data_IF_354742096342
#
_entry.id   IF_354742096342
#
_cell.length_a   1.000
_cell.length_b   1.000
_cell.length_c   1.000
_cell.angle_alpha   90.00
_cell.angle_beta   90.00
_cell.angle_gamma   90.00
#
_symmetry.space_group_name_H-M   'P 1'
#
loop_
_entity.id
_entity.type
_entity.pdbx_description
1 polymer ?
#
# COMPACT_ATOMS: atom_id res chain seq x y z
N UNK A 1 16.18 -8.31 -5.80
CA UNK A 1 14.94 -7.32 -6.85
C UNK A 1 13.92 -6.85 -6.21
N UNK A 2 12.92 -7.51 -5.54
CA UNK A 2 11.78 -7.00 -4.38
C UNK A 2 13.02 -5.80 -3.03
N UNK A 3 13.81 -6.29 -3.11
CA UNK A 3 14.32 -5.82 -1.54
C UNK A 3 15.36 -4.48 -2.40
N UNK A 4 15.47 -4.43 -3.62
CA UNK A 4 15.85 -3.26 -4.42
C UNK A 4 15.23 -2.11 -4.36
N UNK A 5 14.18 -2.43 -4.90
CA UNK A 5 12.86 -1.81 -5.88
C UNK A 5 12.32 -1.11 -3.87
N UNK A 6 12.33 -1.44 -2.72
CA UNK A 6 11.66 -1.45 -1.92
C UNK A 6 12.97 0.35 -1.05
N UNK A 7 14.32 -0.22 -1.35
CA UNK A 7 15.23 0.76 -1.26
C UNK A 7 15.18 2.17 -1.78
N UNK A 8 14.58 1.34 -2.87
CA UNK A 8 14.90 2.72 -4.02
C UNK A 8 13.59 3.79 -3.50
N UNK A 9 12.40 3.33 -3.00
CA UNK A 9 11.00 4.12 -2.90
C UNK A 9 11.40 4.30 -1.73
N UNK A 10 11.95 3.85 -0.36
CA UNK A 10 12.73 4.31 0.54
C UNK A 10 13.19 5.86 0.81
N UNK A 11 14.32 5.67 -0.45
CA UNK A 11 15.31 6.85 -0.56
C UNK A 11 14.69 8.13 -1.09
N UNK A 12 13.58 8.03 -2.36
CA UNK A 12 13.30 8.55 -3.31
C UNK A 12 12.03 9.92 -1.99
N UNK A 13 11.01 8.53 -1.34
CA UNK A 13 10.03 9.14 -0.67
C UNK A 13 10.33 9.70 0.69
N UNK A 14 12.15 9.27 1.06
CA UNK A 14 12.65 10.33 2.36
C UNK A 14 13.09 11.57 1.78
N UNK A 15 12.86 11.62 0.41
CA UNK A 15 13.39 13.06 0.24
C UNK A 15 12.36 13.65 -0.10
N UNK A 16 11.45 13.13 -0.99
CA UNK A 16 10.13 13.86 -1.01
C UNK A 16 9.69 14.17 0.36
N UNK A 17 9.04 13.25 1.34
CA UNK A 17 8.82 13.70 2.41
C UNK A 17 9.60 14.23 3.31
N UNK A 18 10.54 15.15 3.01
CA UNK A 18 11.67 15.61 4.33
C UNK A 18 10.91 16.93 4.94
N UNK A 19 10.84 16.62 6.54
CA UNK A 19 10.64 17.56 7.78
C UNK A 19 8.85 16.61 7.75
N UNK A 20 8.32 15.90 7.68
CA UNK A 20 7.10 15.23 7.94
C UNK A 20 6.73 14.94 9.41
N UNK A 21 5.79 14.90 10.20
CA UNK A 21 4.82 15.36 9.79
C UNK A 21 4.91 17.21 10.45
N UNK A 22 6.23 17.32 11.22
CA UNK A 22 5.58 18.75 11.99
C UNK A 22 7.26 19.96 11.84
N UNK A 23 7.54 19.47 10.93
CA UNK A 23 9.23 20.09 11.20
C UNK A 23 8.50 21.74 9.80
N UNK A 24 8.52 22.95 10.76
CA UNK A 24 8.44 24.09 10.34
C UNK A 24 8.39 24.06 8.43
N UNK A 25 7.57 24.04 7.22
CA UNK A 25 7.47 23.97 5.75
C UNK A 25 7.65 23.07 5.30
N UNK A 26 7.11 21.48 6.09
CA UNK A 26 7.23 20.15 5.48
C UNK A 26 6.17 19.85 4.45
N UNK A 27 5.03 20.88 4.46
CA UNK A 27 4.02 20.94 3.17
C UNK A 27 4.70 21.59 1.70
N UNK A 28 5.88 22.07 1.91
CA UNK A 28 6.39 22.49 0.72
C UNK A 28 7.59 22.08 0.03
N UNK A 29 7.98 22.24 -0.63
CA UNK A 29 9.48 21.59 -1.02
C UNK A 29 10.87 22.41 0.02
N UNK A 30 10.43 23.64 0.41
CA UNK A 30 11.68 23.85 1.33
C UNK A 30 12.49 22.83 2.51
N UNK A 31 12.15 21.91 2.07
CA UNK A 31 13.12 20.87 2.99
C UNK A 31 13.79 19.50 2.09
N UNK A 32 13.56 19.69 1.29
CA UNK A 32 13.90 18.55 0.01
C UNK A 32 14.89 18.74 -0.27
N UNK A 33 15.93 18.13 -0.52
CA UNK A 33 17.68 17.85 -0.90
C UNK A 33 18.04 18.72 -1.85
N UNK A 34 16.95 19.29 -3.20
CA UNK A 34 17.23 19.32 -4.42
C UNK A 34 17.29 20.98 -4.54
N UNK A 35 18.23 21.48 -4.84
CA UNK A 35 18.15 23.02 -5.32
C UNK A 35 17.95 23.33 -6.66
N UNK A 36 17.38 23.93 -7.40
CA UNK A 36 17.01 24.22 -8.82
C UNK A 36 18.08 25.60 -8.92
N UNK A 37 18.65 24.87 -10.31
CA UNK A 37 19.87 25.83 -10.48
C UNK A 37 19.29 27.32 -10.64
N UNK A 38 18.58 27.97 -11.43
CA UNK A 38 18.22 28.92 -11.51
C UNK A 38 17.60 30.19 -10.78
N UNK A 39 16.88 29.36 -9.66
CA UNK A 39 16.65 30.27 -8.73
C UNK A 39 17.04 29.53 -7.25
N UNK A 40 17.98 29.15 -6.81
CA UNK A 40 18.74 28.68 -5.90
C UNK A 40 17.63 28.24 -4.66
N UNK A 41 16.80 28.01 -5.16
CA UNK A 41 14.95 27.72 -4.05
C UNK A 41 15.47 25.97 -4.02
N UNK A 42 14.95 25.23 -3.27
CA UNK A 42 14.89 24.18 -2.62
C UNK A 42 13.25 23.53 -3.62
N UNK A 43 13.66 22.73 -4.49
CA UNK A 43 12.30 21.95 -5.19
C UNK A 43 12.52 20.73 -5.90
N UNK A 44 11.46 20.05 -5.61
CA UNK A 44 11.78 18.50 -5.70
C UNK A 44 11.35 18.53 -7.51
N UNK A 45 12.32 17.66 -8.30
CA UNK A 45 12.38 17.53 -9.42
C UNK A 45 12.02 17.17 -10.29
N UNK A 46 10.32 16.96 -9.57
CA UNK A 46 9.30 15.78 -10.40
C UNK A 46 8.23 16.84 -10.12
N UNK A 47 7.13 17.38 -10.97
CA UNK A 47 5.79 17.78 -11.03
C UNK A 47 4.94 16.78 -11.36
N UNK A 48 4.92 15.64 -11.03
CA UNK A 48 3.44 14.85 -11.98
C UNK A 48 2.16 14.99 -11.98
N UNK A 49 1.40 14.03 -12.39
CA UNK A 49 -0.26 14.44 -12.51
C UNK A 49 -1.05 14.04 -11.36
N UNK A 50 -1.38 14.79 -10.79
CA UNK A 50 -2.65 14.02 -9.65
C UNK A 50 -2.97 12.89 -9.22
N UNK A 51 -2.66 12.65 -7.91
CA UNK A 51 -3.20 10.90 -7.71
C UNK A 51 -4.79 11.38 -8.20
N UNK A 52 -5.00 9.69 -8.65
CA UNK A 52 -6.58 9.38 -8.74
C UNK A 52 -6.99 9.18 -7.37
N UNK A 53 -8.36 9.58 -7.17
CA UNK A 53 -9.23 8.36 -6.19
C UNK A 53 -9.24 6.86 -6.57
N UNK A 54 -9.34 6.22 -5.93
CA UNK A 54 -9.72 5.10 -6.21
C UNK A 54 -10.30 4.33 -6.71
N UNK A 55 -11.79 5.06 -6.63
CA UNK A 55 -13.16 4.96 -7.59
C UNK A 55 -12.88 5.76 -8.96
N UNK A 56 -12.01 6.80 -8.99
CA UNK A 56 -12.55 7.87 -10.21
C UNK A 56 -11.10 7.40 -11.31
N UNK A 57 -11.63 6.61 -12.06
CA UNK A 57 -10.80 5.99 -13.33
C UNK A 57 -11.25 7.03 -14.62
N UNK A 58 -12.00 8.48 -14.17
CA UNK A 58 -12.44 9.30 -15.65
C UNK A 58 -11.18 9.91 -16.30
N UNK A 59 -10.02 10.26 -14.80
CA UNK A 59 -8.78 11.01 -15.54
C UNK A 59 -7.30 9.65 -16.11
N UNK A 60 -8.44 8.77 -16.34
CA UNK A 60 -7.61 7.76 -17.18
C UNK A 60 -7.68 7.24 -18.74
N UNK A 61 -6.54 7.76 -19.26
CA UNK A 61 -7.44 7.68 -20.25
C UNK A 61 -7.26 6.52 -20.78
N UNK A 62 -8.55 6.26 -21.89
CA UNK A 62 -9.21 4.87 -22.35
C UNK A 62 -7.79 4.52 -23.01
N UNK A 63 -7.02 5.06 -23.42
CA UNK A 63 -5.96 4.29 -23.56
C UNK A 63 -4.75 3.84 -22.36
N UNK A 64 -5.16 4.17 -21.22
CA UNK A 64 -4.69 3.60 -20.10
C UNK A 64 -5.04 2.50 -18.86
N UNK A 65 -6.48 2.83 -20.03
CA UNK A 65 -7.38 1.60 -18.88
C UNK A 65 -6.57 0.27 -19.89
N UNK A 66 -6.99 -1.03 -19.28
CA UNK A 66 -6.33 -2.12 -19.38
C UNK A 66 -7.35 -2.89 -19.64
N UNK A 67 -7.61 -3.63 -21.12
CA UNK A 67 -8.34 -4.55 -21.13
C UNK A 67 -7.63 -6.06 -22.31
N UNK A 68 -7.95 -6.55 -22.69
CA UNK A 68 -7.97 -7.75 -23.50
C UNK A 68 -7.58 -7.32 -24.30
N UNK A 69 -7.77 -6.28 -25.41
CA UNK A 69 -7.24 -6.01 -26.64
C UNK A 69 -5.33 -4.78 -26.16
N UNK A 70 -5.04 -4.68 -24.84
CA UNK A 70 -4.25 -3.68 -25.06
C UNK A 70 -3.44 -4.04 -23.68
N UNK A 71 -3.26 -5.11 -22.94
CA UNK A 71 -3.43 -5.58 -21.63
C UNK A 71 -1.82 -6.23 -22.03
N UNK A 72 -1.18 -6.66 -22.94
CA UNK A 72 0.40 -6.48 -23.09
C UNK A 72 1.20 -5.56 -22.97
N UNK A 73 0.89 -4.18 -23.37
CA UNK A 73 1.90 -3.52 -23.07
C UNK A 73 1.59 -2.94 -21.91
N UNK A 74 0.88 -2.78 -21.28
CA UNK A 74 0.60 -2.35 -19.76
C UNK A 74 0.62 -3.29 -18.64
N UNK A 75 0.62 -3.90 -18.78
CA UNK A 75 0.62 -5.33 -17.81
C UNK A 75 1.25 -6.99 -17.90
N UNK A 76 1.46 -6.41 -19.23
CA UNK A 76 2.06 -7.99 -19.88
C UNK A 76 1.54 -9.53 -19.30
N UNK A 77 2.14 -10.29 -18.95
CA UNK A 77 1.85 -11.11 -18.38
C UNK A 77 1.05 -11.38 -17.13
N UNK A 78 0.95 -10.37 -16.52
CA UNK A 78 0.21 -10.38 -15.21
C UNK A 78 -1.56 -10.02 -15.25
N UNK A 79 -2.10 -9.77 -16.46
CA UNK A 79 -3.42 -9.44 -16.98
C UNK A 79 -4.30 -10.54 -16.55
N UNK A 80 -3.87 -11.63 -15.89
CA UNK A 80 -4.81 -12.45 -15.96
C UNK A 80 -4.90 -12.13 -13.82
N UNK A 81 -4.05 -11.67 -13.41
CA UNK A 81 -3.87 -11.54 -11.77
C UNK A 81 -5.42 -10.16 -11.69
N UNK A 82 -5.82 -9.58 -12.66
CA UNK A 82 -6.62 -8.51 -12.57
C UNK A 82 -8.17 -9.07 -13.39
N UNK A 83 -8.15 -9.51 -14.04
CA UNK A 83 -8.79 -9.73 -15.49
C UNK A 83 -9.88 -10.80 -14.61
N UNK A 84 -8.98 -11.83 -13.97
CA UNK A 84 -9.71 -13.35 -13.45
C UNK A 84 -10.78 -12.63 -12.16
N UNK A 85 -10.60 -11.05 -11.85
CA UNK A 85 -10.93 -11.11 -10.49
C UNK A 85 -11.83 -9.70 -10.95
N UNK A 86 -12.12 -9.69 -12.29
CA UNK A 86 -13.48 -8.79 -12.72
C UNK A 86 -12.67 -7.06 -12.63
N UNK A 87 -12.02 -6.28 -12.16
CA UNK A 87 -11.02 -5.59 -12.25
C UNK A 87 -10.61 -4.41 -13.08
N UNK A 88 -10.98 -3.34 -12.63
CA UNK A 88 -10.84 -2.38 -13.78
C UNK A 88 -9.28 -1.78 -13.49
N UNK A 89 -8.84 -1.82 -14.03
CA UNK A 89 -7.35 -1.02 -14.26
C UNK A 89 -6.41 -0.11 -14.84
N UNK A 90 -5.88 0.20 -13.93
CA UNK A 90 -5.27 1.84 -15.07
C UNK A 90 -3.49 1.47 -14.59
N UNK A 91 -2.85 1.64 -15.76
CA UNK A 91 -1.08 2.19 -16.03
C UNK A 91 -0.58 3.19 -15.65
N UNK A 92 -2.27 4.20 -15.64
CA UNK A 92 -1.48 5.45 -16.04
C UNK A 92 -1.40 6.13 -14.83
N UNK A 93 -1.36 6.24 -13.58
CA UNK A 93 -0.96 6.18 -12.67
C UNK A 93 -1.00 5.35 -10.82
N UNK A 94 -1.01 6.12 -9.68
CA UNK A 94 -1.68 5.42 -8.59
C UNK A 94 -2.66 6.10 -7.98
N UNK A 95 -3.46 4.67 -7.30
CA UNK A 95 -4.53 5.42 -7.06
C UNK A 95 -4.01 5.95 -4.95
N UNK A 96 -4.69 7.02 -4.70
CA UNK A 96 -4.96 7.51 -3.63
C UNK A 96 -6.04 7.01 -2.47
N UNK A 97 -5.98 6.62 -1.66
CA UNK A 97 -7.26 6.23 -0.92
C UNK A 97 -7.08 7.20 0.84
N UNK A 98 -7.81 7.41 1.01
CA UNK A 98 -7.78 7.64 2.65
C UNK A 98 -9.12 7.11 3.35
N UNK A 99 -9.55 6.90 4.41
CA UNK A 99 -10.70 6.48 4.96
C UNK A 99 -11.78 7.28 4.68
N UNK A 100 -13.17 6.52 4.41
CA UNK A 100 -14.22 7.37 4.08
C UNK A 100 -14.41 7.79 2.71
N UNK A 101 -13.35 7.31 1.71
CA UNK A 101 -13.46 7.87 0.24
C UNK A 101 -14.72 7.04 -0.48
N UNK A 102 -15.28 7.42 -1.55
CA UNK A 102 -16.84 6.99 -1.94
C UNK A 102 -16.36 7.31 -3.57
N UNK A 103 -17.68 6.62 -4.14
CA UNK A 103 -17.65 6.85 -5.69
C UNK A 103 -19.28 7.99 -5.69
N UNK A 104 -19.34 9.33 -5.59
CA UNK A 104 -20.50 9.82 -5.80
C UNK A 104 -21.62 9.94 -6.04
N UNK A 105 -21.13 9.00 -7.44
CA UNK A 105 -22.47 8.18 -8.55
C UNK A 105 -22.60 6.67 -8.55
N UNK A 106 -22.39 6.44 -6.90
CA UNK A 106 -22.78 5.15 -6.69
C UNK A 106 -24.44 5.16 -6.12
N UNK A 107 -24.68 4.96 -7.04
CA UNK A 107 -26.47 4.92 -7.18
C UNK A 107 -27.50 4.03 -6.63
N UNK A 108 -26.58 2.73 -6.09
CA UNK A 108 -26.93 1.42 -5.80
C UNK A 108 -27.56 1.06 -4.33
N UNK A 109 -28.03 0.58 -4.70
CA UNK A 109 -28.44 -0.19 -3.28
C UNK A 109 -27.81 -1.28 -2.76
N UNK A 110 -27.84 -2.03 -1.54
CA UNK A 110 -26.61 -2.72 -0.78
C UNK A 110 -26.58 -4.19 -1.40
N UNK A 111 -27.65 -4.42 -2.72
CA UNK A 111 -27.47 -5.50 -2.84
C UNK A 111 -27.25 -5.88 -4.39
N UNK A 112 -26.51 -4.86 -4.92
CA UNK A 112 -25.67 -5.19 -6.26
C UNK A 112 -24.44 -6.32 -6.38
N UNK A 113 -24.53 -7.71 -6.92
CA UNK A 113 -23.56 -8.55 -6.19
C UNK A 113 -22.23 -8.25 -7.71
N UNK A 114 -22.44 -7.44 -8.33
CA UNK A 114 -21.12 -6.50 -9.44
C UNK A 114 -20.66 -5.16 -8.80
N UNK A 115 -21.53 -4.70 -7.97
CA UNK A 115 -20.82 -3.71 -7.68
C UNK A 115 -19.66 -4.34 -6.13
N UNK A 116 -18.38 -3.63 -6.46
CA UNK A 116 -17.14 -3.27 -5.47
C UNK A 116 -17.60 -2.29 -4.83
N UNK A 117 -18.47 -2.46 -3.87
CA UNK A 117 -19.75 -1.37 -3.22
C UNK A 117 -18.96 0.13 -2.63
N UNK A 118 -18.61 1.06 -3.60
CA UNK A 118 -18.98 2.41 -3.34
C UNK A 118 -20.26 2.51 -2.09
N UNK A 119 -19.69 3.28 -0.90
CA UNK A 119 -21.28 3.61 -0.52
C UNK A 119 -22.02 4.97 -0.83
N UNK A 120 -23.05 4.81 -0.26
CA UNK A 120 -23.99 5.87 -1.10
C UNK A 120 -23.61 7.01 -0.21
N UNK A 121 -24.53 8.13 -0.50
CA UNK A 121 -24.42 9.46 0.30
C UNK A 121 -22.39 9.73 0.65
N UNK A 122 -22.08 9.76 -0.25
CA UNK A 122 -20.72 9.89 -0.44
C UNK A 122 -20.91 12.10 -0.75
N UNK A 123 -20.09 12.41 0.28
CA UNK A 123 -20.28 14.06 -0.14
C UNK A 123 -19.01 14.63 -0.70
N UNK A 124 -18.72 15.62 -0.86
CA UNK A 124 -17.58 16.18 -1.17
C UNK A 124 -16.24 16.31 -0.29
N UNK A 125 -17.33 16.45 0.92
CA UNK A 125 -15.75 16.59 1.99
C UNK A 125 -15.10 14.77 2.26
N UNK A 126 -15.77 13.77 1.92
CA UNK A 126 -15.44 12.13 2.10
C UNK A 126 -14.16 12.01 0.80
N UNK A 127 -14.05 12.73 0.14
CA UNK A 127 -13.77 12.96 -1.32
C UNK A 127 -12.45 13.92 -0.94
N UNK A 128 -12.22 15.07 -0.46
CA UNK A 128 -11.48 15.64 -0.18
C UNK A 128 -9.91 15.81 0.36
N UNK A 129 -9.33 15.75 0.05
CA UNK A 129 -8.01 15.40 0.69
C UNK A 129 -7.35 16.44 1.35
N UNK A 130 -7.33 17.52 1.04
CA UNK A 130 -7.27 19.01 1.90
C UNK A 130 -7.74 18.69 3.25
N UNK A 131 -8.65 18.40 4.05
CA UNK A 131 -9.66 17.85 4.90
C UNK A 131 -8.86 16.48 5.53
N UNK A 132 -8.40 15.64 4.80
CA UNK A 132 -8.23 14.37 5.01
C UNK A 132 -9.47 13.55 4.99
N UNK A 133 -10.49 13.68 4.15
CA UNK A 133 -11.71 13.12 4.66
C UNK A 133 -12.66 13.24 5.44
N UNK A 134 -13.72 12.74 5.83
CA UNK A 134 -14.78 12.83 6.20
C UNK A 134 -15.05 12.28 7.75
N UNK A 135 -14.27 11.01 7.78
CA UNK A 135 -14.71 10.03 8.95
C UNK A 135 -13.87 10.48 9.64
N UNK A 136 -12.32 10.52 9.69
CA UNK A 136 -10.95 11.03 10.07
C UNK A 136 -10.33 12.37 9.51
N UNK A 137 -10.81 13.15 9.57
CA UNK A 137 -10.11 14.28 8.96
C UNK A 137 -8.57 14.49 9.61
N UNK A 138 -7.91 15.00 8.41
CA UNK A 138 -6.34 14.63 8.78
C UNK A 138 -6.23 15.76 8.72
N UNK A 139 -4.75 17.05 8.91
CA UNK A 139 -4.19 18.19 8.48
C UNK A 139 -3.33 17.78 7.38
N UNK A 140 -2.41 16.21 7.46
CA UNK A 140 -1.42 16.04 6.92
C UNK A 140 -2.13 15.34 5.74
N UNK A 141 -3.32 15.09 5.31
CA UNK A 141 -3.76 14.08 3.86
C UNK A 141 -3.26 14.81 2.97
N UNK A 142 -3.66 16.33 2.67
CA UNK A 142 -3.16 17.26 1.31
C UNK A 142 -2.06 17.19 1.12
N UNK A 143 -0.86 17.08 2.10
CA UNK A 143 0.30 17.29 1.59
C UNK A 143 0.35 15.80 1.60
N UNK A 144 0.10 14.76 1.81
CA UNK A 144 0.30 13.35 0.94
C UNK A 144 -0.02 13.63 -0.02
N UNK A 145 -1.63 13.43 -0.25
CA UNK A 145 -1.56 13.46 -1.46
C UNK A 145 -1.21 14.47 -2.90
N UNK A 146 -0.59 15.49 -2.18
CA UNK A 146 0.11 16.36 -3.42
C UNK A 146 1.33 16.25 -3.49
N UNK A 147 2.17 15.43 -2.90
CA UNK A 147 3.56 15.25 -2.82
C UNK A 147 3.58 14.34 -3.37
N UNK A 148 2.91 13.04 -2.64
CA UNK A 148 3.29 11.58 -3.14
C UNK A 148 2.79 11.40 -4.63
N UNK A 149 2.13 11.96 -5.56
CA UNK A 149 1.99 12.56 -7.23
C UNK A 149 3.65 12.27 -7.53
N UNK A 150 4.69 12.65 -7.14
CA UNK A 150 5.66 12.99 -7.92
C UNK A 150 6.48 11.65 -7.65
N UNK A 151 6.07 10.33 -7.09
CA UNK A 151 6.20 9.01 -6.91
C UNK A 151 5.90 7.97 -7.98
N UNK A 152 4.84 8.26 -8.95
CA UNK A 152 3.96 7.85 -9.40
C UNK A 152 4.66 7.57 -10.66
N UNK A 153 6.07 8.33 -11.33
CA UNK A 153 6.99 7.94 -12.61
C UNK A 153 7.35 6.70 -11.95
N UNK A 154 8.37 6.90 -10.79
CA UNK A 154 9.43 5.70 -10.04
C UNK A 154 8.12 5.06 -9.84
N UNK A 155 7.39 4.59 -9.53
CA UNK A 155 6.61 3.79 -9.33
C UNK A 155 6.16 3.01 -10.41
N UNK A 156 6.08 3.47 -11.73
CA UNK A 156 5.55 2.72 -12.78
C UNK A 156 6.78 2.34 -13.49
N UNK A 157 7.75 2.68 -13.56
CA UNK A 157 9.43 2.93 -14.12
C UNK A 157 10.03 1.27 -13.18
N UNK A 158 9.40 1.27 -11.80
CA UNK A 158 9.94 -0.01 -11.13
C UNK A 158 8.95 -1.03 -11.34
N UNK A 159 7.85 -0.67 -11.05
CA UNK A 159 6.62 -1.99 -12.02
C UNK A 159 7.22 -2.43 -13.26
N UNK A 160 7.02 -1.80 -14.15
CA UNK A 160 7.39 -2.32 -15.73
C UNK A 160 9.11 -3.17 -16.13
N UNK A 161 9.60 -2.45 -14.23
CA UNK A 161 10.99 -3.35 -14.82
C UNK A 161 10.54 -4.88 -14.08
N UNK A 162 9.96 -5.14 -13.34
CA UNK A 162 10.12 -5.84 -12.51
C UNK A 162 8.40 -7.21 -12.68
N UNK A 163 8.54 -8.11 -13.71
CA UNK A 163 7.96 -8.40 -13.96
C UNK A 163 6.69 -9.66 -12.99
N UNK A 164 7.22 -9.33 -11.76
CA UNK A 164 6.70 -10.16 -10.54
C UNK A 164 5.93 -9.47 -9.58
N UNK A 165 5.86 -8.51 -9.99
CA UNK A 165 5.43 -7.29 -8.49
C UNK A 165 4.19 -7.12 -9.79
N UNK A 166 3.14 -7.07 -8.39
CA UNK A 166 1.72 -7.23 -8.23
C UNK A 166 1.52 -5.81 -8.45
N UNK A 167 1.77 -4.79 -7.11
CA UNK A 167 1.75 -4.17 -6.64
C UNK A 167 2.95 -3.51 -5.35
N UNK A 168 2.63 -2.02 -5.39
CA UNK A 168 3.82 -1.04 -5.11
C UNK A 168 3.31 -0.08 -4.23
N UNK A 169 3.78 0.13 -3.15
CA UNK A 169 3.00 1.64 -2.55
C UNK A 169 3.23 1.80 -1.04
N UNK A 170 3.07 3.23 -0.46
CA UNK A 170 2.95 3.60 0.53
C UNK A 170 2.16 3.76 1.44
N UNK A 171 2.06 3.25 2.39
CA UNK A 171 0.61 3.29 3.00
C UNK A 171 1.26 4.77 4.44
N UNK A 172 0.70 5.40 4.37
CA UNK A 172 1.15 6.59 5.76
C UNK A 172 0.65 6.27 7.00
N UNK A 173 0.57 6.93 7.76
CA UNK A 173 0.16 7.07 9.00
C UNK A 173 -0.64 8.24 8.90
N UNK A 174 -0.63 9.28 8.58
CA UNK A 174 -1.80 10.48 7.84
C UNK A 174 -2.02 11.01 9.38
N UNK A 175 -1.75 11.34 10.35
CA UNK A 175 -2.14 11.54 12.12
C UNK A 175 -2.87 10.73 12.40
N UNK A 176 -2.47 9.04 12.44
CA UNK A 176 -3.33 7.88 12.94
C UNK A 176 -4.60 7.52 11.91
N UNK A 177 -5.36 8.65 10.83
CA UNK A 177 -5.97 8.05 10.35
C UNK A 177 -5.73 7.22 8.69
N UNK A 178 -4.85 7.52 8.87
CA UNK A 178 -4.02 6.38 7.66
C UNK A 178 -4.22 7.19 6.44
N UNK A 179 -3.37 6.43 5.38
CA UNK A 179 -3.48 6.96 3.59
C UNK A 179 -2.83 5.83 3.03
N UNK A 180 -3.17 5.68 1.83
CA UNK A 180 -2.59 5.01 0.81
C UNK A 180 -2.51 5.05 0.11
N UNK A 181 -1.18 5.34 -1.22
CA UNK A 181 -0.80 5.24 -2.31
C UNK A 181 -0.51 3.76 -3.16
N UNK A 182 -0.77 3.53 -4.16
CA UNK A 182 -0.52 2.27 -4.59
C UNK A 182 -0.05 2.40 -6.05
N UNK A 183 0.71 1.83 -6.76
CA UNK A 183 0.53 1.39 -8.07
C UNK A 183 0.47 0.03 -8.47
N UNK A 184 0.02 -0.54 -9.64
CA UNK A 184 -0.98 0.24 -10.21
C UNK A 184 -2.02 1.01 -9.86
N UNK A 185 -3.16 1.17 -10.26
CA UNK A 185 -4.62 2.02 -9.83
C UNK A 185 -5.53 0.93 -10.58
N UNK A 186 -6.17 0.09 -9.92
CA UNK A 186 -6.98 -1.09 -9.59
C UNK A 186 -8.31 -0.60 -8.78
N UNK A 187 -9.11 -1.14 -9.03
CA UNK A 187 -10.47 -1.19 -8.14
C UNK A 187 -10.65 -1.90 -7.34
N UNK A 188 -10.71 -1.12 -5.92
CA UNK A 188 -10.93 -2.04 -4.46
C UNK A 188 -12.02 -2.22 -4.59
N UNK A 189 -12.12 -4.03 -3.95
CA UNK A 189 -13.57 -4.13 -3.12
C UNK A 189 -13.45 -3.59 -1.70
N UNK A 190 -14.82 -3.01 -1.49
CA UNK A 190 -14.98 -2.12 -0.07
C UNK A 190 -16.14 -3.28 0.61
N UNK A 191 -16.93 -3.97 -0.31
CA UNK A 191 -17.50 -5.35 0.65
C UNK A 191 -16.72 -5.89 1.56
N UNK A 192 -15.60 -6.03 0.94
CA UNK A 192 -14.48 -6.88 2.16
C UNK A 192 -13.86 -6.51 3.54
N UNK A 193 -13.44 -6.85 4.13
CA UNK A 193 -12.79 -6.87 5.82
C UNK A 193 -11.64 -7.40 6.44
N UNK A 194 -11.26 -6.72 7.10
CA UNK A 194 -10.22 -7.18 7.70
C UNK A 194 -10.23 -7.16 9.06
N UNK A 195 -9.35 -7.94 9.91
CA UNK A 195 -9.34 -7.82 11.72
C UNK A 195 -7.94 -6.78 11.82
N UNK A 196 -8.58 -5.82 12.61
CA UNK A 196 -7.73 -5.03 13.34
C UNK A 196 -6.75 -5.45 14.50
N UNK A 197 -5.32 -5.06 14.02
CA UNK A 197 -4.01 -5.43 15.13
C UNK A 197 -4.29 -4.35 16.39
N UNK A 198 -5.38 -3.34 16.43
CA UNK A 198 -4.94 -1.86 16.80
C UNK A 198 -4.02 -0.84 16.67
N UNK A 199 -3.42 0.23 17.04
CA UNK A 199 -2.72 0.43 17.00
C UNK A 199 -1.71 1.12 18.31
N UNK A 200 -1.84 0.07 19.07
CA UNK A 200 -1.47 0.50 20.66
C UNK A 200 -0.03 -0.28 20.91
N UNK A 201 0.43 -0.51 19.69
CA UNK A 201 1.88 -0.82 19.42
C UNK A 201 2.83 0.09 18.93
N UNK A 202 2.08 1.59 18.77
CA UNK A 202 2.37 3.05 18.13
C UNK A 202 2.86 3.49 19.50
N UNK A 203 2.66 2.84 20.94
CA UNK A 203 2.91 3.74 22.29
C UNK A 203 4.28 2.81 22.34
N UNK A 204 5.35 2.25 21.77
CA UNK A 204 6.50 1.23 21.71
C UNK A 204 7.36 3.26 21.24
N UNK A 205 8.89 2.93 22.21
CA UNK A 205 9.40 3.84 21.74
C UNK A 205 10.16 4.15 20.30
N UNK A 206 10.09 5.13 20.11
CA UNK A 206 10.30 5.24 18.66
C UNK A 206 11.98 5.11 18.04
N UNK A 207 12.29 4.16 17.02
CA UNK A 207 13.30 3.36 16.86
C UNK A 207 15.19 4.57 16.67
N UNK A 208 14.13 5.84 15.84
CA UNK A 208 14.95 6.97 15.77
C UNK A 208 15.21 7.82 16.80
N UNK A 209 13.87 7.41 17.91
CA UNK A 209 14.06 8.82 19.03
C UNK A 209 13.67 7.91 20.17
N UNK A 210 14.18 7.71 21.29
CA UNK A 210 13.76 6.73 22.34
C UNK A 210 13.18 7.51 23.25
N UNK A 211 12.93 8.75 23.52
CA UNK A 211 12.64 9.81 24.05
C UNK A 211 11.32 9.73 23.94
N UNK A 212 10.41 9.29 22.83
CA UNK A 212 9.39 9.71 22.36
C UNK A 212 8.74 7.93 22.24
N UNK A 213 7.53 8.18 22.34
CA UNK A 213 6.43 6.72 21.82
C UNK A 213 6.49 7.47 20.06
N UNK A 214 6.26 6.18 19.24
CA UNK A 214 6.24 6.16 17.81
C UNK A 214 5.04 6.90 17.34
N UNK A 215 3.90 6.50 17.95
CA UNK A 215 2.88 7.52 17.79
C UNK A 215 2.07 8.42 19.13
N UNK A 216 1.37 9.62 18.95
CA UNK A 216 0.67 9.95 19.61
C UNK A 216 -0.68 9.45 20.14
N UNK A 217 -1.30 9.73 21.36
CA UNK A 217 -2.48 8.93 22.14
C UNK A 217 -3.26 9.49 20.97
N UNK A 218 -3.93 10.64 20.48
CA UNK A 218 -5.20 11.16 19.37
C UNK A 218 -4.22 10.70 17.93
N UNK A 219 -3.51 10.09 17.35
CA UNK A 219 -3.39 9.07 16.61
C UNK A 219 -3.49 8.12 16.61
N UNK A 220 -3.27 7.63 18.08
CA UNK A 220 -3.41 5.63 18.02
C UNK A 220 -5.63 5.67 18.43
N UNK A 221 -6.12 6.71 18.70
CA UNK A 221 -7.46 7.42 19.15
C UNK A 221 -8.07 7.11 18.02
N UNK A 222 -7.53 7.37 16.84
CA UNK A 222 -8.22 7.13 15.50
C UNK A 222 -8.20 5.67 14.36
N UNK A 223 -7.27 4.58 15.37
CA UNK A 223 -7.52 3.38 14.98
C UNK A 223 -8.73 3.08 15.99
N UNK A 224 -9.00 1.73 15.27
CA UNK A 224 -10.18 0.91 15.50
C UNK A 224 -9.71 -0.26 16.21
N UNK A 225 -9.83 -0.41 17.29
CA UNK A 225 -10.02 -1.62 18.20
C UNK A 225 -8.87 -3.28 17.63
N UNK A 226 -8.12 -3.61 18.74
CA UNK A 226 -7.42 -4.89 18.44
C UNK A 226 -8.86 -5.79 18.48
N UNK A 227 -8.34 -6.52 17.02
CA UNK A 227 -9.76 -7.95 17.33
C UNK A 227 -10.74 -7.34 16.75
N UNK A 228 -11.42 -6.00 16.52
CA UNK A 228 -12.20 -5.72 15.59
C UNK A 228 -12.51 -6.00 13.98
N UNK A 229 -13.79 -6.35 13.28
CA UNK A 229 -13.67 -6.44 12.10
C UNK A 229 -14.07 -5.61 11.71
N UNK A 230 -12.89 -4.79 10.77
CA UNK A 230 -13.00 -3.17 10.41
C UNK A 230 -13.64 -3.46 8.87
N UNK A 231 -14.36 -2.77 8.11
CA UNK A 231 -14.61 -2.46 6.25
C UNK A 231 -13.47 -1.95 5.85
N UNK A 232 -13.17 -2.32 4.80
CA UNK A 232 -12.27 -1.71 3.87
C UNK A 232 -12.36 -0.64 3.43
N UNK A 233 -13.72 0.38 3.68
CA UNK A 233 -13.82 1.39 3.52
C UNK A 233 -12.93 2.51 4.49
N UNK A 234 -12.69 1.69 5.92
CA UNK A 234 -12.61 2.25 6.91
C UNK A 234 -10.97 2.05 7.17
N UNK A 235 -10.68 1.39 5.42
CA UNK A 235 -8.88 1.21 6.20
C UNK A 235 -7.81 1.91 6.17
N UNK A 236 -7.42 1.27 7.73
CA UNK A 236 -6.30 1.84 8.09
C UNK A 236 -5.01 0.78 8.12
N UNK A 237 -4.04 1.58 7.25
CA UNK A 237 -2.64 0.57 6.81
C UNK A 237 -1.62 0.69 8.59
N UNK A 238 -2.05 1.02 9.60
CA UNK A 238 -1.54 1.25 11.48
C UNK A 238 -2.31 -0.02 11.85
N UNK A 239 -3.33 -0.61 11.26
CA UNK A 239 -3.97 -1.80 12.15
C UNK A 239 -3.84 -2.91 11.18
N UNK A 240 -2.56 -2.62 10.23
CA UNK A 240 -2.20 -4.12 9.73
C UNK A 240 -0.71 -4.53 10.86
N UNK A 241 -1.08 -5.97 11.01
CA UNK A 241 0.56 -6.51 11.53
C UNK A 241 1.57 -6.12 11.04
N UNK A 242 1.18 -6.20 9.65
CA UNK A 242 2.59 -6.00 8.47
C UNK A 242 3.19 -4.63 8.89
N UNK A 243 2.55 -3.96 8.90
CA UNK A 243 2.82 -2.16 8.76
C UNK A 243 3.57 -2.03 10.71
N UNK A 244 2.67 -2.59 11.48
CA UNK A 244 4.03 -2.72 12.81
C UNK A 244 4.93 -3.29 12.62
N UNK A 245 5.17 -4.28 12.25
CA UNK A 245 6.31 -5.04 11.95
C UNK A 245 7.31 -4.57 11.52
N UNK A 246 6.97 -3.84 10.61
CA UNK A 246 7.66 -2.77 9.76
C UNK A 246 8.30 -1.73 10.46
N UNK A 247 7.53 -1.01 11.01
CA UNK A 247 7.62 0.09 11.78
C UNK A 247 8.78 -0.06 12.84
N UNK A 248 8.33 -1.04 13.77
CA UNK A 248 9.53 -1.41 14.93
C UNK A 248 10.65 -1.60 14.23
N UNK A 249 11.15 -2.32 13.17
CA UNK A 249 12.22 -2.60 12.68
C UNK A 249 12.64 -1.78 11.49
N UNK A 250 12.64 -0.70 11.69
CA UNK A 250 12.92 0.41 9.78
C UNK A 250 14.51 0.24 9.60
N UNK A 251 15.33 -0.44 10.61
CA UNK A 251 16.99 -0.74 9.72
C UNK A 251 16.41 -1.89 8.71
N UNK A 252 15.78 -2.50 8.63
CA UNK A 252 15.68 -4.03 7.79
C UNK A 252 14.31 -3.57 6.74
N UNK A 253 14.95 -4.67 5.27
CA UNK A 253 14.07 -4.78 4.69
C UNK A 253 13.23 -6.50 5.29
N UNK A 254 12.35 -6.66 5.18
CA UNK A 254 11.66 -7.46 5.76
C UNK A 254 10.51 -8.35 4.97
N UNK A 255 10.09 -9.14 5.05
CA UNK A 255 9.52 -10.22 4.30
C UNK A 255 8.30 -10.55 5.02
N UNK A 256 7.00 -10.31 4.72
CA UNK A 256 5.58 -9.99 5.31
C UNK A 256 4.51 -11.06 4.79
N UNK A 257 4.49 -11.92 5.23
CA UNK A 257 2.97 -13.11 4.50
C UNK A 257 3.57 -14.72 4.84
N UNK A 258 2.98 -15.45 4.70
CA UNK A 258 1.64 -15.34 3.31
C UNK A 258 0.79 -14.67 4.43
N UNK A 259 -0.30 -13.49 3.97
CA UNK A 259 -1.19 -12.91 4.61
C UNK A 259 -2.91 -13.15 3.52
N UNK A 260 -3.68 -12.96 4.08
CA UNK A 260 -5.15 -12.90 2.61
C UNK A 260 -4.75 -10.73 2.35
N UNK A 261 -4.83 -10.74 1.08
CA UNK A 261 -4.92 -9.62 0.86
C UNK A 261 -6.51 -8.87 1.50
N UNK A 262 -6.14 -7.77 2.02
CA UNK A 262 -7.29 -7.17 2.97
C UNK A 262 -8.69 -6.91 1.44
N UNK A 263 -8.27 -6.45 0.64
CA UNK A 263 -9.23 -5.99 -0.76
C UNK A 263 -9.70 -7.67 -1.53
N UNK A 264 -9.60 -8.69 -1.17
CA UNK A 264 -9.71 -9.68 -1.85
C UNK A 264 -9.68 -10.86 -1.19
N UNK A 265 -10.72 -11.67 -1.03
CA UNK A 265 -10.78 -13.23 -0.07
C UNK A 265 -9.88 -14.51 -1.24
N UNK A 266 -9.77 -15.05 -0.37
CA UNK A 266 -8.50 -15.77 -0.70
C UNK A 266 -7.27 -15.69 -1.81
N UNK A 267 -6.82 -14.65 -1.61
CA UNK A 267 -5.11 -14.14 -2.69
C UNK A 267 -4.36 -14.10 -1.08
N UNK A 268 -3.46 -14.60 -1.12
CA UNK A 268 -2.69 -14.91 -0.84
C UNK A 268 -1.39 -14.11 -1.04
N UNK A 269 -0.93 -13.04 -0.24
CA UNK A 269 -0.17 -11.86 -0.76
C UNK A 269 1.75 -12.59 0.30
N UNK A 270 2.40 -12.61 -0.27
CA UNK A 270 3.67 -11.70 0.03
C UNK A 270 3.99 -10.24 0.11
N UNK A 271 4.68 -10.02 0.71
CA UNK A 271 4.56 -8.56 0.41
C UNK A 271 6.31 -8.42 1.11
N UNK A 272 7.56 -7.49 0.36
CA UNK A 272 8.44 -7.07 0.74
C UNK A 272 8.08 -5.97 1.07
N UNK A 273 8.86 -5.27 2.26
CA UNK A 273 8.67 -3.82 2.67
C UNK A 273 9.68 -3.45 4.17
N UNK A 274 9.77 -1.95 4.29
CA UNK A 274 10.49 -1.01 5.46
C UNK A 274 9.57 -0.20 6.37
N UNK A 275 9.49 0.15 7.15
CA UNK A 275 9.10 0.69 7.89
C UNK A 275 10.06 2.32 7.42
N UNK A 276 8.96 3.17 7.51
CA UNK A 276 10.04 4.84 6.37
C UNK A 276 9.69 5.89 7.83
N UNK A 277 10.98 6.06 8.23
CA UNK A 277 10.66 7.77 9.27
C UNK A 277 11.40 8.76 8.34
N UNK A 278 11.40 9.82 8.66
CA UNK A 278 11.64 11.40 8.19
C UNK A 278 12.89 11.10 8.90
N UNK A 279 13.37 11.61 7.61
CA UNK A 279 15.62 12.28 8.10
C UNK A 279 15.49 13.04 9.22
N UNK A 280 14.51 14.50 9.42
CA UNK A 280 14.91 15.34 9.81
C UNK A 280 14.23 15.48 11.24
N UNK A 281 12.74 15.22 11.42
CA UNK A 281 11.66 14.91 12.53
C UNK A 281 11.97 13.52 13.06
N UNK A 282 12.58 12.32 12.34
CA UNK A 282 12.46 11.08 12.79
C UNK A 282 11.45 10.25 13.24
N UNK A 283 10.03 10.92 12.61
CA UNK A 283 9.04 10.50 13.29
C UNK A 283 8.79 9.78 12.09
N UNK A 284 7.30 8.58 12.59
CA UNK A 284 7.19 7.59 11.61
C UNK A 284 6.27 8.65 10.64
N UNK A 285 6.15 8.22 9.09
CA UNK A 285 5.99 8.58 8.10
C UNK A 285 4.82 7.39 7.56
N UNK A 286 5.35 6.21 7.48
CA UNK A 286 4.57 5.45 7.04
C UNK A 286 4.77 3.69 6.73
N UNK A 287 4.63 2.88 5.55
CA UNK A 287 5.34 1.85 5.30
C UNK A 287 5.00 1.36 4.11
N UNK A 288 6.67 1.05 3.52
CA UNK A 288 6.79 0.92 2.00
C UNK A 288 6.29 -0.67 2.13
N UNK A 289 5.50 -0.85 1.16
CA UNK A 289 5.08 -2.36 0.48
C UNK A 289 5.31 -2.61 -0.59
N UNK A 290 6.01 -3.74 -1.42
CA UNK A 290 6.34 -4.39 -2.64
C UNK A 290 5.24 -5.53 -2.68
N UNK A 291 4.21 -6.05 -2.89
CA UNK A 291 3.69 -7.25 -2.94
C UNK A 291 4.19 -7.96 -4.51
N UNK A 292 4.51 -9.70 -3.87
CA UNK A 292 4.30 -10.84 -5.43
C UNK A 292 3.14 -11.40 -4.54
N UNK A 293 2.20 -12.29 -5.97
CA UNK A 293 1.62 -13.31 -5.60
C UNK A 293 1.99 -14.34 -4.84
N UNK A 294 1.48 -14.96 -4.25
CA UNK A 294 2.19 -16.60 -3.78
C UNK A 294 1.13 -17.69 -5.11
N UNK A 295 0.75 -17.52 -5.82
CA UNK A 295 0.10 -18.06 -6.60
C UNK A 295 1.37 -18.29 -7.61
N UNK A 296 2.37 -17.29 -7.91
CA UNK A 296 3.30 -17.49 -8.95
C UNK A 296 4.60 -18.08 -8.48
N UNK A 297 4.77 -18.56 -7.19
CA UNK A 297 5.94 -18.73 -6.67
C UNK A 297 6.16 -19.99 -7.61
N UNK A 298 5.11 -20.90 -7.46
CA UNK A 298 5.48 -22.49 -7.76
C UNK A 298 6.14 -22.19 -9.50
N UNK A 299 5.41 -21.49 -10.46
CA UNK A 299 6.22 -21.44 -11.62
C UNK A 299 7.66 -20.29 -11.47
N UNK A 300 7.83 -20.11 -10.43
CA UNK A 300 9.07 -19.26 -10.24
C UNK A 300 9.85 -20.49 -9.72
N UNK A 301 9.96 -21.08 -8.65
CA UNK A 301 10.14 -22.51 -8.33
C UNK A 301 10.73 -23.36 -9.51
N UNK A 302 9.63 -23.77 -10.41
CA UNK A 302 9.68 -24.53 -11.44
C UNK A 302 11.13 -23.75 -12.38
N UNK A 303 11.62 -23.05 -12.20
CA UNK A 303 12.37 -22.48 -13.27
C UNK A 303 13.90 -22.72 -12.46
N UNK A 304 13.84 -22.92 -11.45
CA UNK A 304 15.14 -23.08 -10.80
C UNK A 304 15.28 -24.85 -9.94
N UNK A 305 13.96 -25.47 -10.88
CA UNK A 305 14.41 -27.07 -10.58
C UNK A 305 16.01 -27.48 -11.08
N UNK A 306 16.33 -28.39 -10.54
CA UNK A 306 17.77 -29.11 -10.89
C UNK A 306 17.27 -30.33 -11.80
N UNK A 307 16.23 -30.40 -11.53
CA UNK A 307 15.42 -31.79 -12.52
C UNK A 307 14.14 -31.75 -12.58
N UNK A 308 13.43 -32.40 -13.37
CA UNK A 308 11.88 -32.77 -13.60
C UNK A 308 11.37 -33.30 -12.50
N UNK A 309 12.22 -34.01 -11.95
CA UNK A 309 12.18 -35.28 -10.20
C UNK A 309 12.46 -34.35 -9.19
N UNK A 310 12.82 -32.94 -9.45
CA UNK A 310 13.05 -32.22 -8.05
C UNK A 310 12.18 -31.62 -7.32
N UNK A 311 11.66 -31.94 -6.43
CA UNK A 311 10.85 -30.75 -5.82
C UNK A 311 11.55 -30.05 -4.82
N UNK A 312 10.95 -28.74 -4.88
CA UNK A 312 11.69 -27.20 -3.91
C UNK A 312 10.36 -26.71 -3.30
N UNK A 313 10.51 -26.93 -2.26
CA UNK A 313 9.52 -26.57 -1.01
C UNK A 313 10.16 -24.73 -0.66
N UNK A 314 9.21 -23.60 -0.41
CA UNK A 314 9.84 -22.37 0.11
C UNK A 314 9.26 -22.48 1.39
N UNK A 315 10.20 -22.08 2.37
CA UNK A 315 9.70 -22.26 3.81
C UNK A 315 10.04 -21.14 4.45
N UNK A 316 9.10 -20.38 5.04
CA UNK A 316 9.61 -19.13 5.82
C UNK A 316 9.90 -19.31 7.29
N UNK A 317 11.37 -18.60 7.35
CA UNK A 317 12.47 -18.98 8.44
C UNK A 317 11.42 -18.15 9.83
N UNK A 318 10.30 -18.97 10.24
CA UNK A 318 9.57 -18.89 11.95
C UNK A 318 10.06 -19.93 12.75
N UNK A 319 9.49 -19.62 13.43
CA UNK A 319 9.40 -20.38 14.58
C UNK A 319 8.42 -22.28 14.12
N UNK A 320 7.56 -21.60 13.08
CA UNK A 320 7.22 -22.62 13.15
C UNK A 320 7.18 -23.47 12.03
N UNK A 321 8.35 -23.22 11.02
CA UNK A 321 8.57 -23.20 9.41
C UNK A 321 7.70 -23.17 8.49
N UNK A 322 7.00 -22.17 8.45
CA UNK A 322 5.65 -21.85 7.58
C UNK A 322 5.99 -22.07 6.36
N UNK A 323 5.27 -23.26 5.32
CA UNK A 323 5.34 -23.42 4.05
C UNK A 323 4.85 -22.67 3.63
N UNK A 324 5.66 -22.00 2.59
CA UNK A 324 5.15 -20.74 1.78
C UNK A 324 4.51 -21.60 0.06
N UNK A 325 5.19 -22.91 -0.25
CA UNK A 325 4.91 -23.78 -1.77
C UNK A 325 5.38 -24.51 -1.64
N UNK A 326 4.77 -25.77 -2.00
CA UNK A 326 5.37 -26.94 -1.90
C UNK A 326 4.40 -27.66 -3.60
N UNK A 327 5.22 -28.64 -3.92
CA UNK A 327 4.15 -29.84 -4.94
C UNK A 327 3.29 -30.42 -4.40
N UNK A 328 2.02 -30.05 -4.04
CA UNK A 328 0.79 -30.47 -3.79
C UNK A 328 -0.12 -29.50 -2.68
N UNK A 329 0.67 -28.38 -2.37
CA UNK A 329 0.02 -27.62 -1.52
C UNK A 329 -1.05 -26.50 -2.51
N UNK A 330 -2.49 -26.61 -1.86
CA UNK A 330 -3.02 -25.98 -2.69
C UNK A 330 -3.77 -24.19 -2.26
N UNK A 331 -3.35 -23.04 -2.72
CA UNK A 331 -3.69 -22.27 -1.61
C UNK A 331 -4.86 -21.69 -1.53
N UNK A 332 -5.86 -22.36 -1.99
CA UNK A 332 -7.02 -22.12 -2.53
C UNK A 332 -8.17 -23.29 -1.66
N UNK A 333 -7.35 -24.41 -0.89
CA UNK A 333 -8.46 -25.38 -0.66
C UNK A 333 -7.75 -25.53 0.63
N UNK A 334 -6.27 -25.42 1.15
CA UNK A 334 -6.17 -25.62 2.68
C UNK A 334 -6.53 -24.09 3.35
N UNK A 335 -7.26 -24.50 4.30
CA UNK A 335 -7.92 -23.41 5.81
C UNK A 335 -6.35 -23.46 6.70
N UNK A 336 -5.50 -22.29 6.39
CA UNK A 336 -4.04 -22.02 7.44
C UNK A 336 -5.36 -22.40 8.75
N UNK A 337 -4.62 -23.54 9.62
CA UNK A 337 -4.87 -23.83 10.70
C UNK A 337 -4.00 -23.47 11.93
N UNK A 338 -2.92 -22.67 11.89
CA UNK A 338 -2.71 -22.31 12.50
C UNK A 338 -2.85 -20.73 12.69
N UNK A 339 -3.36 -21.00 13.82
CA UNK A 339 -3.98 -19.62 14.58
C UNK A 339 -2.46 -18.80 14.51
N UNK A 340 -2.53 -17.29 14.20
CA UNK A 340 -1.85 -16.36 15.03
C UNK A 340 -2.16 -16.00 16.01
N UNK A 341 -1.67 -16.86 17.06
CA UNK A 341 -0.93 -16.62 18.60
C UNK A 341 0.37 -15.38 18.46
N UNK A 342 -0.29 -14.78 19.38
CA UNK A 342 0.27 -13.61 18.86
C UNK A 342 1.68 -13.15 19.45
#
# INVERSE_FOLDING_TARGET
MPVDIVNIILEVARDRFAGYPDAPGYETDSLVPFKDMYTDRRMYPLDAKNLTMDWDFSSSSAAALVNDSNHREHVQGRWGWYKDQGERLSTGGSLFHMQGVCDPNATGAPDDPFRRNYHPNCTGANNDPDIGGAVHPTPTAGSIYSRAKDLDPIFKALYESSPNVKEMGIFFANSGAGATVMFPHYEVDYTKSYVSVGCDWMRTPNPYDPSRSIGTEDEISKCHPEGVTVRNNLYNPLERGWCRDLALRPEKVQFVGPFFNAWREHEWLITVGRGMYDRITKGFVGCILVTVFVENIPAMLDQVKISPSSRITLVKWDDQGTVLSSPGWDPKVETVTTAVDD
#
